data_IF_932527244236
#
_entry.id   IF_932527244236
#
_cell.length_a   1.000
_cell.length_b   1.000
_cell.length_c   1.000
_cell.angle_alpha   90.00
_cell.angle_beta   90.00
_cell.angle_gamma   90.00
#
_symmetry.space_group_name_H-M   'P 1'
#
loop_
_entity.id
_entity.type
_entity.pdbx_description
1 polymer ?
#
# COMPACT_ATOMS: atom_id res chain seq x y z
N UNK A 1 -11.49 4.66 -19.06
CA UNK A 1 -11.22 4.45 -17.99
C UNK A 1 -9.07 5.14 -17.96
N UNK A 2 -9.09 5.52 -16.92
CA UNK A 2 -7.70 6.21 -16.59
C UNK A 2 -7.07 4.88 -15.96
N UNK A 3 -6.30 4.26 -16.65
CA UNK A 3 -5.29 3.26 -15.72
C UNK A 3 -4.68 3.79 -14.46
N UNK A 4 -4.64 2.56 -13.74
CA UNK A 4 -3.87 3.04 -12.19
C UNK A 4 -2.86 2.55 -12.81
N UNK A 5 -2.06 3.94 -12.32
CA UNK A 5 -0.18 3.74 -12.55
C UNK A 5 0.78 3.77 -11.52
N UNK A 6 1.37 2.87 -11.63
CA UNK A 6 2.51 2.29 -9.98
C UNK A 6 2.82 3.24 -8.95
N UNK A 7 3.41 5.01 -10.11
CA UNK A 7 3.76 5.30 -9.34
C UNK A 7 2.83 5.97 -8.27
N UNK A 8 1.20 6.04 -9.03
CA UNK A 8 0.48 6.52 -8.21
C UNK A 8 0.04 5.63 -6.82
N UNK A 9 0.09 4.47 -7.09
CA UNK A 9 -0.02 3.34 -5.82
C UNK A 9 1.48 3.86 -4.85
N UNK A 10 2.40 3.81 -5.22
CA UNK A 10 3.75 4.07 -4.52
C UNK A 10 3.19 5.44 -3.64
N UNK A 11 2.63 6.67 -4.56
CA UNK A 11 2.83 7.67 -3.96
C UNK A 11 1.81 7.89 -2.85
N UNK A 12 0.49 6.88 -2.99
CA UNK A 12 0.03 6.93 -1.78
C UNK A 12 -0.15 5.71 -0.79
N UNK A 13 1.01 5.12 -0.96
CA UNK A 13 1.88 3.81 0.20
C UNK A 13 2.56 5.13 0.97
N UNK A 14 3.31 5.62 -0.23
CA UNK A 14 4.58 6.83 0.94
C UNK A 14 3.88 7.79 1.58
N UNK A 15 2.33 8.21 0.94
CA UNK A 15 1.54 9.49 1.92
C UNK A 15 1.32 8.36 3.18
N UNK A 16 0.59 7.72 3.32
CA UNK A 16 0.27 6.69 4.54
C UNK A 16 1.59 6.63 5.29
N UNK A 17 2.73 5.93 4.87
CA UNK A 17 4.25 5.71 5.77
C UNK A 17 4.84 7.39 6.30
N UNK A 18 4.62 8.23 5.53
CA UNK A 18 5.61 9.29 6.01
C UNK A 18 4.31 9.89 7.29
N UNK A 19 3.31 9.72 7.10
CA UNK A 19 2.28 10.71 8.17
C UNK A 19 2.24 9.19 9.53
N UNK A 20 2.68 8.12 9.10
CA UNK A 20 2.14 7.39 10.76
C UNK A 20 3.41 6.64 11.13
N UNK A 21 4.66 6.86 9.99
CA UNK A 21 5.93 6.18 10.67
C UNK A 21 7.10 7.71 10.10
N UNK A 22 7.02 8.63 10.61
CA UNK A 22 8.03 9.73 10.22
C UNK A 22 9.48 9.71 10.05
N UNK A 23 10.11 8.16 10.42
CA UNK A 23 11.47 8.09 10.60
C UNK A 23 11.69 7.29 9.18
N UNK A 24 10.70 6.62 8.90
CA UNK A 24 10.88 6.00 7.41
C UNK A 24 11.60 7.08 6.21
N UNK A 25 12.55 7.00 5.88
CA UNK A 25 13.67 7.22 4.56
C UNK A 25 12.30 6.65 3.56
N UNK A 26 11.85 8.07 2.58
CA UNK A 26 10.63 7.69 1.63
C UNK A 26 11.56 7.17 0.35
N UNK A 27 13.11 6.88 0.63
CA UNK A 27 14.06 6.53 -0.48
C UNK A 27 14.13 4.51 -0.20
N UNK A 28 13.45 4.11 0.90
CA UNK A 28 14.24 2.65 0.36
C UNK A 28 12.07 2.30 1.29
N UNK A 29 11.37 2.74 1.10
CA UNK A 29 10.00 2.41 1.05
C UNK A 29 9.27 1.37 0.30
N UNK A 30 10.02 1.70 -0.74
CA UNK A 30 9.44 0.02 -2.04
C UNK A 30 9.64 -1.01 -1.71
N UNK A 31 10.72 -1.30 -0.92
CA UNK A 31 11.86 -2.74 -0.01
C UNK A 31 11.39 -2.54 1.06
N UNK A 32 10.17 -1.75 1.93
CA UNK A 32 10.26 -2.36 2.72
C UNK A 32 8.72 -3.19 2.98
N UNK A 33 8.86 -4.15 4.01
CA UNK A 33 7.02 -4.78 4.14
C UNK A 33 6.34 -3.80 5.16
N UNK A 34 4.96 -4.11 5.05
CA UNK A 34 4.09 -3.68 6.24
C UNK A 34 4.88 -4.40 7.42
N UNK A 35 4.95 -5.52 7.38
CA UNK A 35 5.28 -6.69 8.38
C UNK A 35 6.67 -5.69 9.45
N UNK A 36 7.29 -4.81 8.80
CA UNK A 36 8.64 -3.75 9.27
C UNK A 36 8.04 -2.96 10.12
N UNK A 37 6.86 -2.32 9.48
CA UNK A 37 6.47 -0.96 10.23
C UNK A 37 5.21 -1.01 11.13
N UNK A 38 3.94 -1.77 10.16
CA UNK A 38 2.91 -2.29 11.00
C UNK A 38 2.92 -3.52 11.50
N UNK A 39 2.62 -3.25 13.16
CA UNK A 39 2.59 -3.80 14.21
C UNK A 39 1.20 -4.37 14.27
N UNK A 40 0.47 -2.89 14.20
CA UNK A 40 -1.02 -3.68 14.62
C UNK A 40 -2.58 -3.41 13.74
N UNK A 41 -2.94 -4.96 13.80
CA UNK A 41 -4.14 -5.59 12.38
C UNK A 41 -5.24 -4.15 12.12
N UNK A 42 -5.41 -3.02 13.33
CA UNK A 42 -5.99 -1.81 13.10
C UNK A 42 -5.29 -0.62 11.88
N UNK A 43 -4.16 -1.00 11.92
CA UNK A 43 -3.42 0.13 11.55
C UNK A 43 -3.13 -0.81 9.99
N UNK A 44 -3.29 -1.28 9.54
CA UNK A 44 -3.71 -2.49 8.64
C UNK A 44 -4.66 -2.15 8.00
N UNK A 45 -5.94 -2.04 8.42
CA UNK A 45 -7.26 -1.53 7.87
C UNK A 45 -6.93 0.14 7.59
N UNK A 46 -6.54 0.65 8.14
CA UNK A 46 -6.54 2.33 8.41
C UNK A 46 -5.30 2.28 6.66
N UNK A 47 -4.11 1.59 6.58
CA UNK A 47 -3.21 1.58 5.26
C UNK A 47 -4.41 1.02 4.34
N UNK A 48 -5.24 0.12 4.05
CA UNK A 48 -6.09 -0.20 3.02
C UNK A 48 -6.96 0.50 2.79
N UNK A 49 -7.82 1.29 3.83
CA UNK A 49 -9.03 2.52 3.43
C UNK A 49 -7.96 3.47 3.02
N UNK A 50 -7.24 3.96 3.76
CA UNK A 50 -6.19 5.09 2.99
C UNK A 50 -6.04 4.86 1.27
N UNK A 51 -5.24 3.54 1.09
CA UNK A 51 -5.32 3.11 -0.20
C UNK A 51 -6.38 3.27 -1.12
N UNK A 52 -7.89 2.94 -0.52
CA UNK A 52 -8.57 3.05 -1.36
C UNK A 52 -9.38 4.39 -1.61
N UNK A 53 -9.35 5.11 -0.69
CA UNK A 53 -9.93 6.46 -0.77
C UNK A 53 -9.10 7.41 -1.84
N UNK A 54 -7.97 6.99 -1.60
CA UNK A 54 -6.57 8.03 -2.30
C UNK A 54 -6.40 7.63 -4.22
N UNK A 55 -7.07 6.25 -4.17
CA UNK A 55 -6.57 6.19 -5.85
C UNK A 55 -8.09 5.73 -6.42
N UNK A 56 -8.99 5.73 -5.83
CA UNK A 56 -10.70 5.32 -5.93
C UNK A 56 -11.26 3.95 -6.72
N UNK A 57 -10.50 3.28 -5.85
CA UNK A 57 -10.73 1.84 -5.88
C UNK A 57 -11.09 1.24 -4.75
N UNK A 58 -11.48 0.03 -5.26
CA UNK A 58 -11.93 -1.26 -3.83
C UNK A 58 -10.83 -2.37 -3.54
N UNK A 59 -10.36 -2.22 -2.85
CA UNK A 59 -9.07 -3.34 -2.28
C UNK A 59 -10.02 -4.15 -1.03
N UNK A 60 -10.04 -5.52 -1.74
CA UNK A 60 -10.34 -7.02 -0.81
C UNK A 60 -9.33 -7.02 0.14
N UNK A 61 -9.18 -7.15 1.25
CA UNK A 61 -8.16 -7.29 2.39
C UNK A 61 -8.65 -8.99 2.18
N UNK A 62 -9.28 -9.18 1.96
CA UNK A 62 -9.12 -11.11 2.06
C UNK A 62 -8.14 -11.52 1.07
N UNK A 63 -8.55 -10.85 -0.42
CA UNK A 63 -7.54 -11.24 -1.23
C UNK A 63 -6.06 -10.44 -1.67
N UNK A 64 -5.54 -9.21 -0.38
CA UNK A 64 -4.34 -9.18 -0.84
C UNK A 64 -3.68 -9.75 0.42
N UNK A 65 -4.67 -10.66 1.19
CA UNK A 65 -4.20 -11.31 2.98
C UNK A 65 -2.80 -11.32 2.96
N UNK A 66 -2.31 -12.23 3.24
CA UNK A 66 -0.68 -12.24 3.46
C UNK A 66 -0.17 -11.64 2.65
N UNK A 67 -0.71 -11.28 1.08
CA UNK A 67 0.82 -10.62 0.84
C UNK A 67 0.99 -9.17 1.42
N UNK A 68 -0.25 -8.27 2.12
CA UNK A 68 0.02 -7.32 2.83
C UNK A 68 0.96 -7.02 3.61
N UNK A 69 1.79 -8.34 4.28
CA UNK A 69 2.25 -8.36 5.07
C UNK A 69 3.73 -8.83 5.39
N UNK A 70 3.87 -9.95 4.00
CA UNK A 70 5.18 -10.25 3.30
C UNK A 70 5.66 -10.14 2.24
N UNK A 71 4.65 -8.97 1.81
CA UNK A 71 5.29 -8.25 0.02
C UNK A 71 5.96 -6.88 0.17
N UNK A 72 6.79 -6.68 0.04
CA UNK A 72 7.19 -5.01 -0.21
C UNK A 72 6.33 -4.30 -0.55
N UNK A 73 6.25 -3.11 -0.53
CA UNK A 73 5.13 -2.06 -0.51
C UNK A 73 5.63 -2.03 -2.49
N UNK A 74 6.36 -2.24 -3.15
CA UNK A 74 7.10 -1.89 -4.57
C UNK A 74 6.33 -3.16 -4.60
N UNK A 75 6.36 -4.46 -4.57
CA UNK A 75 5.64 -5.69 -5.14
C UNK A 75 4.18 -5.62 -5.01
N UNK A 76 3.74 -5.11 -3.40
CA UNK A 76 2.29 -4.42 -3.34
C UNK A 76 1.42 -3.64 -4.04
N UNK A 77 2.33 -2.12 -4.56
CA UNK A 77 2.16 -1.27 -5.85
C UNK A 77 1.80 -2.15 -7.09
N UNK A 78 2.72 -3.28 -7.62
CA UNK A 78 2.30 -4.08 -8.35
C UNK A 78 0.94 -4.44 -8.70
N UNK A 79 0.24 -5.48 -7.29
CA UNK A 79 -0.35 -6.17 -7.28
C UNK A 79 -1.43 -5.53 -7.23
N UNK A 80 -1.68 -4.13 -6.72
CA UNK A 80 -2.76 -3.09 -6.41
C UNK A 80 -3.05 -2.50 -8.24
N UNK A 81 -1.86 -2.18 -8.55
CA UNK A 81 -2.06 -1.92 -10.14
C UNK A 81 -2.86 -2.90 -10.86
N UNK A 82 -2.17 -4.47 -10.85
CA UNK A 82 -3.08 -5.26 -11.79
C UNK A 82 -4.77 -5.83 -11.12
N UNK A 83 -5.10 -5.04 -9.67
CA UNK A 83 -6.12 -4.82 -9.59
C UNK A 83 -7.08 -4.05 -9.72
N UNK A 84 -6.63 -2.56 -9.90
CA UNK A 84 -7.30 -1.44 -10.73
C UNK A 84 -7.32 -1.24 -11.65
N UNK A 85 -6.53 -2.47 -12.83
CA UNK A 85 -6.90 -2.66 -14.37
C UNK A 85 -7.61 -3.67 -14.48
N UNK A 86 -7.70 -4.59 -14.05
CA UNK A 86 -8.37 -5.98 -13.99
C UNK A 86 -9.76 -5.72 -14.49
#
# INVERSE_FOLDING_TARGET
>A
MRKLERETVLAAIAGFVTEHFPDVLAGQIERLTASQLIHQSLELVEFVLHLEDRLGIEIDINNLGEALITSTFGQLADRIVAIGNG
#
